data_IF_529724008384
#
_entry.id   IF_529724008384
#
_cell.length_a   1.000
_cell.length_b   1.000
_cell.length_c   1.000
_cell.angle_alpha   90.00
_cell.angle_beta   90.00
_cell.angle_gamma   90.00
#
_symmetry.space_group_name_H-M   'P 1'
#
loop_
_entity.id
_entity.type
_entity.pdbx_description
1 polymer ?
#
# COMPACT_ATOMS: atom_id res chain seq x y z
N UNK A 1 19.03 14.31 -4.86
CA UNK A 1 18.15 13.99 -3.77
C UNK A 1 17.98 12.78 -3.51
N UNK A 2 17.69 12.42 -2.35
CA UNK A 2 18.37 11.14 -1.28
C UNK A 2 17.42 9.96 -1.93
N UNK A 3 17.34 8.78 -1.41
CA UNK A 3 16.66 7.69 -1.86
C UNK A 3 15.82 7.84 -0.02
N UNK A 4 15.37 8.80 0.66
CA UNK A 4 14.35 9.17 1.48
C UNK A 4 13.47 9.58 0.87
N UNK A 5 14.16 11.13 0.08
CA UNK A 5 13.27 11.67 -0.78
C UNK A 5 12.47 11.42 -1.78
N UNK A 6 13.39 10.50 -2.53
CA UNK A 6 12.66 9.48 -3.57
C UNK A 6 11.10 8.61 -3.38
N UNK A 7 11.67 7.74 -2.41
CA UNK A 7 10.55 6.93 -1.49
C UNK A 7 9.84 7.31 -1.32
N UNK A 8 9.62 9.07 -0.60
CA UNK A 8 8.43 9.92 0.20
C UNK A 8 7.91 10.32 -0.96
N UNK A 9 8.29 10.99 -2.08
CA UNK A 9 7.61 11.34 -3.52
C UNK A 9 6.85 10.37 -3.74
N UNK A 10 7.28 8.86 -3.93
CA UNK A 10 6.74 7.80 -4.41
C UNK A 10 5.44 7.56 -3.60
N UNK A 11 5.86 7.45 -2.09
CA UNK A 11 4.66 7.15 -1.10
C UNK A 11 3.06 8.24 -1.86
N UNK A 12 3.61 9.27 -1.43
CA UNK A 12 2.78 10.31 -1.88
C UNK A 12 2.34 10.35 -2.94
N UNK A 13 2.66 9.75 -3.82
CA UNK A 13 2.21 9.84 -5.42
C UNK A 13 0.80 8.51 -5.40
N UNK A 14 1.40 7.38 -4.38
CA UNK A 14 0.77 6.09 -4.30
C UNK A 14 -0.68 6.54 -3.91
N UNK A 15 -0.63 7.07 -2.52
CA UNK A 15 -1.80 8.02 -1.59
C UNK A 15 -2.61 8.58 -2.50
N UNK A 16 -2.38 9.84 -3.04
CA UNK A 16 -3.26 10.12 -4.08
C UNK A 16 -3.75 9.68 -5.68
N UNK A 17 -3.37 8.68 -6.05
CA UNK A 17 -3.91 8.10 -6.95
C UNK A 17 -4.53 7.16 -6.49
N UNK A 18 -4.47 5.75 -5.13
CA UNK A 18 -5.60 5.22 -4.33
C UNK A 18 -6.99 6.04 -3.55
N UNK A 19 -6.41 7.78 -3.40
CA UNK A 19 -7.78 8.34 -2.74
C UNK A 19 -8.72 8.79 -4.34
N UNK A 20 -7.74 8.59 -5.76
CA UNK A 20 -8.77 9.93 -6.80
C UNK A 20 -9.43 8.51 -7.26
N UNK A 21 -9.02 7.31 -7.12
CA UNK A 21 -10.00 6.24 -7.41
C UNK A 21 -9.76 5.68 -8.86
N UNK A 22 -8.56 5.85 -9.78
CA UNK A 22 -8.29 5.52 -11.31
C UNK A 22 -6.94 5.35 -11.29
N UNK A 23 -5.70 4.29 -11.14
CA UNK A 23 -4.93 4.02 -11.54
C UNK A 23 -4.99 3.68 -13.61
N UNK A 24 -4.83 5.07 -14.01
CA UNK A 24 -4.64 5.44 -15.02
C UNK A 24 -3.38 3.90 -15.62
N UNK A 25 -3.83 4.11 -17.39
CA UNK A 25 -3.39 3.15 -18.21
C UNK A 25 -1.79 3.30 -18.19
N UNK A 26 -1.12 4.57 -18.07
CA UNK A 26 0.20 5.12 -18.29
C UNK A 26 0.95 4.84 -16.98
N UNK A 27 0.51 4.35 -15.80
CA UNK A 27 0.75 4.21 -14.14
C UNK A 27 1.56 2.51 -14.51
N UNK A 28 2.94 2.95 -14.13
CA UNK A 28 3.96 1.64 -14.14
C UNK A 28 3.25 0.86 -13.46
N UNK A 29 3.57 -0.42 -13.50
CA UNK A 29 2.54 -1.54 -13.28
C UNK A 29 2.61 -2.24 -11.25
N UNK A 30 4.23 -1.66 -11.40
CA UNK A 30 4.27 -1.61 -9.52
C UNK A 30 3.44 -0.70 -9.37
N UNK A 31 3.45 0.30 -9.45
CA UNK A 31 2.25 1.58 -9.10
C UNK A 31 1.03 1.09 -8.93
N UNK A 32 0.42 0.65 -10.38
CA UNK A 32 -0.95 0.52 -10.54
C UNK A 32 -1.12 -0.55 -9.21
N UNK A 33 -0.55 -1.76 -9.71
CA UNK A 33 -0.59 -3.06 -8.03
C UNK A 33 -1.04 -2.53 -6.75
N UNK A 34 -0.13 -1.34 -6.00
CA UNK A 34 -0.07 -1.33 -5.36
C UNK A 34 -0.92 0.25 -5.09
N UNK A 35 -1.50 0.82 -5.91
CA UNK A 35 -3.04 1.73 -5.80
C UNK A 35 -3.98 0.83 -6.10
N UNK A 36 -4.62 -0.29 -6.69
CA UNK A 36 -5.73 -1.26 -6.35
C UNK A 36 -5.63 -1.88 -5.15
N UNK A 37 -4.21 -2.48 -4.55
CA UNK A 37 -4.09 -2.92 -3.06
C UNK A 37 -4.45 -2.17 -2.24
N UNK A 38 -4.26 -0.86 -2.14
CA UNK A 38 -4.50 0.37 -0.45
C UNK A 38 -6.01 0.69 -1.06
N UNK A 39 -6.75 0.02 -2.67
CA UNK A 39 -8.26 0.21 -2.91
C UNK A 39 -8.75 -0.68 -2.17
N UNK A 40 -8.42 -2.07 -2.22
CA UNK A 40 -8.82 -3.56 -1.61
C UNK A 40 -9.79 -3.31 -0.69
N UNK A 41 -11.00 -3.69 -0.79
CA UNK A 41 -12.04 -3.97 0.57
C UNK A 41 -12.00 -5.20 0.55
N UNK A 42 -11.69 -6.46 0.01
CA UNK A 42 -11.47 -7.77 0.31
C UNK A 42 -11.43 -7.99 1.62
N UNK A 43 -12.11 -8.97 1.96
CA UNK A 43 -11.96 -9.56 3.33
C UNK A 43 -10.97 -10.72 3.63
N UNK A 44 -10.53 -10.62 2.34
CA UNK A 44 -9.30 -11.94 2.69
C UNK A 44 -8.04 -11.35 2.23
N UNK A 45 -7.43 -10.06 2.87
CA UNK A 45 -6.48 -9.07 2.51
C UNK A 45 -5.33 -10.26 2.50
N UNK A 46 -5.09 -11.54 2.80
CA UNK A 46 -4.03 -12.45 2.59
C UNK A 46 -4.00 -12.58 0.67
N UNK A 47 -5.06 -13.44 0.40
CA UNK A 47 -5.57 -13.82 -0.88
C UNK A 47 -5.41 -12.55 -1.87
N UNK A 48 -5.46 -11.15 -1.36
CA UNK A 48 -5.45 -9.76 -2.71
C UNK A 48 -3.41 -9.57 -2.73
N UNK A 49 -3.14 -9.63 -1.59
CA UNK A 49 -2.28 -9.35 -1.28
C UNK A 49 -1.23 -10.34 -2.28
N UNK A 50 -1.69 -11.33 -1.83
CA UNK A 50 -0.76 -12.86 -2.62
C UNK A 50 -0.98 -12.53 -4.49
N UNK A 51 -2.17 -11.99 -4.94
CA UNK A 51 -2.43 -12.05 -6.01
C UNK A 51 -1.57 -10.59 -6.49
N UNK A 52 -1.88 -9.85 -5.68
CA UNK A 52 -0.88 -8.64 -6.25
C UNK A 52 1.16 -8.82 -6.07
N UNK A 53 1.57 -9.73 -5.40
CA UNK A 53 2.43 -10.70 -5.81
C UNK A 53 3.11 -10.78 -6.48
N UNK A 54 2.04 -12.00 -7.07
CA UNK A 54 1.89 -12.89 -8.35
C UNK A 54 1.96 -12.21 -9.97
N UNK A 55 1.57 -10.81 -9.89
CA UNK A 55 1.52 -10.04 -10.70
C UNK A 55 2.61 -9.06 -10.90
N UNK A 56 3.27 -8.76 -10.00
CA UNK A 56 4.46 -7.50 -9.64
C UNK A 56 5.67 -8.77 -10.29
N UNK A 57 5.49 -10.61 -10.08
CA UNK A 57 6.48 -11.18 -10.30
C UNK A 57 6.49 -11.36 -12.24
N UNK A 58 5.07 -11.69 -12.52
CA UNK A 58 4.51 -11.75 -13.84
C UNK A 58 4.92 -10.54 -14.68
N UNK A 59 4.93 -9.38 -13.88
CA UNK A 59 5.48 -8.31 -14.78
C UNK A 59 7.08 -8.09 -14.57
N UNK A 60 8.27 -8.76 -14.04
CA UNK A 60 9.46 -9.12 -14.06
C UNK A 60 9.80 -7.79 -13.28
N UNK A 61 9.13 -7.17 -12.79
CA UNK A 61 9.25 -6.06 -11.38
C UNK A 61 10.91 -6.67 -10.76
N UNK A 62 11.72 -6.09 -10.65
CA UNK A 62 12.99 -6.12 -9.86
C UNK A 62 13.05 -6.23 -8.08
N UNK A 63 13.85 -7.46 -7.80
CA UNK A 63 13.23 -7.85 -6.55
C UNK A 63 13.59 -7.26 -5.08
N UNK A 64 14.36 -5.80 -5.30
CA UNK A 64 14.10 -4.83 -4.63
C UNK A 64 12.88 -4.28 -4.67
N UNK A 65 12.57 -4.01 -5.49
CA UNK A 65 11.25 -2.99 -5.64
C UNK A 65 10.38 -3.90 -5.26
N UNK A 66 9.77 -5.28 -5.21
CA UNK A 66 8.72 -6.39 -4.73
C UNK A 66 9.04 -6.14 -3.53
N UNK A 67 10.14 -6.54 -2.44
CA UNK A 67 10.03 -6.18 -1.11
C UNK A 67 10.25 -4.88 -1.13
N UNK A 68 10.80 -3.51 -1.63
CA UNK A 68 9.93 -2.75 -1.08
C UNK A 68 8.32 -2.52 -0.86
N UNK A 69 7.82 -2.66 -1.67
CA UNK A 69 6.38 -2.91 -1.64
C UNK A 69 5.87 -3.78 -0.48
N UNK A 70 6.21 -4.42 -0.37
CA UNK A 70 5.97 -5.85 0.65
C UNK A 70 6.12 -4.98 2.13
N UNK A 71 7.19 -3.82 2.30
CA UNK A 71 7.77 -3.60 3.45
C UNK A 71 6.84 -2.05 3.62
N UNK A 72 6.43 -1.31 2.21
CA UNK A 72 5.89 -0.29 2.69
C UNK A 72 4.40 -0.44 2.81
N UNK A 73 3.72 -1.69 2.20
CA UNK A 73 2.67 -2.48 2.77
C UNK A 73 2.38 -2.26 4.43
N UNK A 74 3.02 -3.51 4.83
CA UNK A 74 3.41 -3.69 6.39
C UNK A 74 3.30 -2.65 7.20
N UNK A 75 4.01 -1.69 6.98
CA UNK A 75 4.57 -0.16 7.27
C UNK A 75 3.19 0.23 7.46
N UNK A 76 2.47 0.49 6.44
CA UNK A 76 1.09 1.48 6.49
C UNK A 76 0.02 0.38 7.34
N UNK A 77 -0.23 -0.92 7.09
CA UNK A 77 -0.53 -1.69 7.76
C UNK A 77 -0.65 -1.61 9.46
N UNK A 78 0.52 -1.70 9.78
CA UNK A 78 1.01 -1.49 11.25
C UNK A 78 0.24 -0.31 11.85
N UNK A 79 0.39 0.79 10.85
CA UNK A 79 -0.01 2.33 11.64
C UNK A 79 -0.96 2.37 11.62
N UNK A 80 -2.20 1.65 10.41
CA UNK A 80 -3.12 1.54 11.10
C UNK A 80 -4.25 0.81 12.04
N UNK A 81 -3.71 -0.46 12.33
CA UNK A 81 -3.57 -1.21 13.20
C UNK A 81 -3.89 -0.40 14.81
N UNK A 82 -2.31 0.15 14.81
CA UNK A 82 -1.96 0.94 16.28
C UNK A 82 -2.92 2.12 16.00
N UNK A 83 -3.55 2.52 15.15
CA UNK A 83 -3.96 4.02 15.10
C UNK A 83 -5.66 3.43 15.64
N UNK A 84 -6.22 2.23 15.09
CA UNK A 84 -7.69 1.67 15.38
C UNK A 84 -7.43 1.35 17.18
N UNK A 85 -6.22 0.57 17.59
CA UNK A 85 -6.43 0.10 18.86
C UNK A 85 -6.33 1.90 19.41
N UNK A 86 -5.68 2.40 19.55
CA UNK A 86 -5.55 3.79 19.78
C UNK A 86 -7.26 4.39 20.23
N UNK A 87 -7.77 4.65 18.96
CA UNK A 87 -9.05 4.92 19.27
C UNK A 87 -10.21 4.09 19.77
N UNK A 88 -9.72 2.91 19.58
CA UNK A 88 -10.61 1.97 20.42
C UNK A 88 -10.44 2.57 22.22
N UNK A 89 -9.23 2.31 22.84
CA UNK A 89 -8.70 3.22 23.81
C UNK A 89 -9.91 4.85 24.61
N UNK A 90 -9.24 5.29 23.07
CA UNK A 90 -9.66 6.85 23.36
C UNK A 90 -11.80 6.60 23.70
N UNK A 91 -12.12 5.64 22.85
CA UNK A 91 -13.40 5.90 22.84
C UNK A 91 -14.30 4.94 24.21
N UNK A 92 -13.43 4.39 24.68
CA UNK A 92 -13.51 3.63 26.34
C UNK A 92 -13.41 4.44 27.32
N UNK A 93 -12.59 5.16 27.46
CA UNK A 93 -11.95 5.88 28.62
C UNK A 93 -12.99 7.16 28.65
N UNK A 94 -13.84 7.48 26.98
CA UNK A 94 -15.48 8.65 27.28
C UNK A 94 -16.64 7.60 27.34
N UNK A 95 -16.72 6.43 27.91
CA UNK A 95 -17.52 5.83 28.46
C UNK A 95 -17.89 5.73 29.70
#
# INVERSE_FOLDING_TARGET
>A
MTMSDSRRAWETRLMRAASAGDPGPDMPVVERAAVEFLRSDDAELDLHTATVIAELIAADVPYEERVGFVQMWMRELRDALRAAAEAGRRAGEHA
#
